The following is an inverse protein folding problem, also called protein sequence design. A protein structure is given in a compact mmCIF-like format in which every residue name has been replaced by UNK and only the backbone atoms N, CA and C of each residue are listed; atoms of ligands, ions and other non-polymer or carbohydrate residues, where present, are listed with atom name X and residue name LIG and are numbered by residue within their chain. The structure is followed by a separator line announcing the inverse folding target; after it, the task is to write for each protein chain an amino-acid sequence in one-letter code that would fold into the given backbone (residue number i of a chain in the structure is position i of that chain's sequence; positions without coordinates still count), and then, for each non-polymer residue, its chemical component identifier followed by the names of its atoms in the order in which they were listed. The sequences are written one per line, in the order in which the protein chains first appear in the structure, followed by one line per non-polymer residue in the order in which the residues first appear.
data_IF_832438920252
#
_entry.id   IF_832438920252
#
_cell.length_a   1.000
_cell.length_b   1.000
_cell.length_c   1.000
_cell.angle_alpha   90.00
_cell.angle_beta   90.00
_cell.angle_gamma   90.00
#
_symmetry.space_group_name_H-M   'P 1'
#
loop_
_entity.id
_entity.type
_entity.pdbx_description
1 polymer ?
#
# COMPACT_ATOMS: atom_id res chain seq x y z
N UNK A 1 -56.14 11.99 -26.73
CA UNK A 1 -54.87 12.71 -26.08
C UNK A 1 -53.56 12.58 -26.65
N UNK A 2 -52.97 13.43 -26.59
CA UNK A 2 -51.76 12.83 -27.54
C UNK A 2 -50.72 12.16 -26.79
N UNK A 3 -49.47 11.68 -27.39
CA UNK A 3 -48.61 11.07 -26.44
C UNK A 3 -47.45 12.15 -25.42
N UNK A 4 -47.45 12.97 -25.92
CA UNK A 4 -47.13 13.82 -24.79
C UNK A 4 -47.83 14.05 -23.40
N UNK A 5 -48.75 14.01 -23.60
CA UNK A 5 -49.57 14.85 -22.40
C UNK A 5 -50.21 13.13 -21.86
N UNK A 6 -49.81 11.79 -22.27
CA UNK A 6 -49.88 10.71 -21.54
C UNK A 6 -48.63 10.27 -20.75
N UNK A 7 -47.61 11.10 -21.22
CA UNK A 7 -46.38 10.86 -20.55
C UNK A 7 -46.19 11.93 -19.58
N UNK A 8 -46.57 13.41 -19.29
CA UNK A 8 -46.74 14.20 -18.46
C UNK A 8 -47.72 13.80 -17.19
N UNK A 9 -48.67 12.96 -17.53
CA UNK A 9 -49.27 12.83 -16.19
C UNK A 9 -48.51 11.57 -15.86
N UNK A 10 -47.55 10.19 -16.59
CA UNK A 10 -47.40 9.04 -16.02
C UNK A 10 -46.28 9.86 -15.42
N UNK A 11 -45.45 11.03 -16.06
CA UNK A 11 -44.52 11.51 -14.95
C UNK A 11 -44.59 12.07 -13.56
N UNK A 12 -45.87 12.91 -13.84
CA UNK A 12 -46.58 13.34 -12.40
C UNK A 12 -47.05 12.52 -11.34
N UNK A 13 -47.17 11.73 -11.67
CA UNK A 13 -48.04 10.91 -11.07
C UNK A 13 -47.24 9.30 -10.40
N UNK A 14 -46.24 9.12 -11.33
CA UNK A 14 -45.28 7.98 -10.62
C UNK A 14 -44.10 8.18 -10.60
N UNK A 15 -44.06 9.79 -10.34
CA UNK A 15 -42.40 10.59 -10.28
C UNK A 15 -42.23 10.13 -8.49
N UNK A 16 -42.26 9.99 -7.52
CA UNK A 16 -42.50 9.15 -6.13
C UNK A 16 -41.87 7.47 -6.67
N UNK A 17 -42.45 7.07 -7.33
CA UNK A 17 -42.19 5.34 -7.63
C UNK A 17 -41.01 5.15 -8.27
N UNK A 18 -41.11 5.88 -9.20
CA UNK A 18 -39.90 6.09 -10.14
C UNK A 18 -38.69 6.60 -9.61
N UNK A 19 -38.23 7.58 -8.55
CA UNK A 19 -37.24 7.88 -7.82
C UNK A 19 -37.38 6.98 -6.83
N UNK A 20 -37.85 6.38 -6.49
CA UNK A 20 -38.17 4.77 -4.95
C UNK A 20 -37.42 3.82 -6.08
N UNK A 21 -37.56 3.38 -7.09
CA UNK A 21 -36.89 2.13 -7.83
C UNK A 21 -35.48 2.76 -8.01
N UNK A 22 -35.48 3.82 -8.92
CA UNK A 22 -33.98 4.01 -8.64
C UNK A 22 -32.92 3.86 -7.53
N UNK A 23 -34.02 4.60 -6.45
CA UNK A 23 -32.94 4.42 -4.96
C UNK A 23 -32.74 2.89 -4.59
N UNK A 24 -33.88 1.81 -5.11
CA UNK A 24 -33.18 0.84 -4.73
C UNK A 24 -32.55 0.11 -5.90
N UNK A 25 -32.36 0.14 -6.67
CA UNK A 25 -31.11 -0.05 -7.78
C UNK A 25 -29.72 0.21 -7.51
N UNK A 26 -30.10 1.42 -6.68
CA UNK A 26 -28.37 2.24 -6.72
C UNK A 26 -28.45 1.61 -5.61
N UNK A 27 -28.86 1.24 -4.13
CA UNK A 27 -28.77 0.70 -2.81
C UNK A 27 -28.17 -0.54 -3.52
N UNK A 28 -28.67 -1.45 -4.14
CA UNK A 28 -28.56 -2.59 -4.63
C UNK A 28 -27.24 -3.12 -5.15
N UNK A 29 -26.40 -1.76 -6.12
CA UNK A 29 -25.08 -2.24 -6.69
C UNK A 29 -24.11 -1.45 -5.39
N UNK A 30 -24.68 -0.64 -4.54
CA UNK A 30 -23.74 -0.63 -3.66
C UNK A 30 -23.45 -0.87 -2.44
N UNK A 31 -24.31 -1.45 -2.28
CA UNK A 31 -24.35 -3.11 -1.42
C UNK A 31 -23.25 -4.04 -2.01
N UNK A 32 -23.26 -4.44 -3.42
CA UNK A 32 -23.31 -5.43 -4.24
C UNK A 32 -21.58 -4.89 -3.81
N UNK A 33 -20.62 -3.88 -4.74
CA UNK A 33 -19.87 -2.94 -4.43
C UNK A 33 -18.92 -3.24 -2.99
N UNK A 34 -19.65 -2.71 -2.04
CA UNK A 34 -19.11 -2.82 -0.67
C UNK A 34 -19.12 -3.90 -0.59
N UNK A 35 -19.41 -5.28 -0.53
CA UNK A 35 -19.36 -6.71 -0.32
C UNK A 35 -18.33 -7.25 -0.95
N UNK A 36 -17.87 -7.09 -2.27
CA UNK A 36 -17.07 -7.29 -2.78
C UNK A 36 -15.46 -6.34 -2.82
N UNK A 37 -15.73 -5.13 -2.22
CA UNK A 37 -14.34 -4.77 -1.93
C UNK A 37 -14.28 -5.13 -0.25
N UNK A 38 -15.06 -5.60 0.69
CA UNK A 38 -15.05 -6.65 1.78
C UNK A 38 -13.99 -7.47 1.83
N UNK A 39 -13.92 -8.26 0.72
CA UNK A 39 -13.39 -9.43 0.44
C UNK A 39 -12.26 -9.34 0.30
N UNK A 40 -11.99 -7.98 -0.13
CA UNK A 40 -10.04 -7.79 -0.71
C UNK A 40 -9.18 -7.59 0.49
N UNK A 41 -8.01 -8.63 0.63
CA UNK A 41 -7.02 -8.34 1.69
C UNK A 41 -5.45 -8.09 1.28
N UNK A 42 -5.59 -6.98 1.55
CA UNK A 42 -4.12 -6.78 1.78
C UNK A 42 -2.57 -8.20 2.31
N UNK A 43 -2.08 -8.69 1.04
CA UNK A 43 -1.34 -9.79 1.28
C UNK A 43 0.22 -9.04 1.86
N UNK A 44 0.50 -8.10 1.32
CA UNK A 44 1.17 -6.94 1.21
C UNK A 44 1.51 -6.00 1.46
N UNK A 45 1.74 -5.12 2.19
CA UNK A 45 1.82 -4.05 2.12
C UNK A 45 3.30 -3.79 2.23
N UNK A 46 3.92 -2.65 1.52
CA UNK A 46 5.06 -2.11 1.65
C UNK A 46 4.91 -0.69 1.40
N UNK A 47 5.75 0.15 2.41
CA UNK A 47 5.91 1.84 2.21
C UNK A 47 7.22 1.90 1.82
N UNK A 48 7.33 3.18 0.76
CA UNK A 48 8.70 3.47 0.37
C UNK A 48 9.32 5.01 0.59
N UNK A 49 9.76 5.59 1.48
CA UNK A 49 10.09 6.90 1.62
C UNK A 49 10.53 7.50 1.05
N UNK A 50 10.51 8.43 0.45
CA UNK A 50 11.10 9.69 -0.39
C UNK A 50 10.92 9.06 -1.75
N UNK A 51 9.42 8.01 -1.93
CA UNK A 51 9.37 7.78 -3.51
C UNK A 51 8.94 9.06 -4.61
N UNK A 52 9.41 8.76 -5.82
CA UNK A 52 9.05 9.99 -7.08
C UNK A 52 8.68 8.95 -8.18
N UNK A 53 8.11 7.44 -7.60
CA UNK A 53 7.43 6.91 -8.50
C UNK A 53 5.86 7.02 -8.85
N UNK A 54 5.93 7.53 -10.23
CA UNK A 54 4.66 8.23 -10.59
C UNK A 54 3.44 6.90 -10.73
N UNK A 55 3.58 5.85 -10.70
CA UNK A 55 2.90 4.67 -10.92
C UNK A 55 3.36 3.59 -10.04
N UNK A 56 2.57 3.14 -9.29
CA UNK A 56 2.81 2.11 -8.09
C UNK A 56 2.07 0.41 -8.33
N UNK A 57 1.15 0.83 -9.49
CA UNK A 57 0.34 -0.45 -9.96
C UNK A 57 1.25 -1.24 -10.65
N UNK A 58 2.28 -0.66 -11.65
CA UNK A 58 3.32 -2.25 -12.38
C UNK A 58 4.13 -3.08 -10.94
N UNK A 59 4.67 -2.06 -10.25
CA UNK A 59 5.38 -2.80 -9.03
C UNK A 59 4.70 -3.80 -8.43
N UNK A 60 3.28 -3.14 -7.98
CA UNK A 60 2.11 -3.92 -7.31
C UNK A 60 2.05 -5.27 -7.71
N UNK A 61 1.53 -5.02 -8.99
CA UNK A 61 1.39 -6.26 -9.59
C UNK A 61 2.61 -7.43 -9.83
N UNK A 62 3.63 -6.54 -10.18
CA UNK A 62 5.17 -7.92 -10.14
C UNK A 62 5.05 -8.33 -8.95
N UNK A 63 4.96 -7.70 -8.18
CA UNK A 63 4.95 -8.55 -6.52
C UNK A 63 4.08 -9.50 -6.32
N UNK A 64 2.99 -9.33 -6.91
CA UNK A 64 1.86 -10.02 -6.72
C UNK A 64 2.27 -11.23 -7.29
N UNK A 65 2.39 -11.07 -8.60
CA UNK A 65 2.49 -12.34 -9.75
C UNK A 65 3.34 -13.86 -8.64
N UNK A 66 4.63 -12.49 -8.13
CA UNK A 66 5.78 -12.97 -7.76
C UNK A 66 5.31 -13.93 -6.03
N UNK A 67 4.14 -13.75 -6.02
CA UNK A 67 3.88 -13.89 -4.13
C UNK A 67 3.05 -15.06 -4.85
N UNK A 68 3.07 -15.58 -6.39
CA UNK A 68 1.53 -16.40 -6.68
C UNK A 68 0.06 -15.79 -6.40
N UNK A 69 -0.37 -15.13 -6.70
CA UNK A 69 -1.19 -14.30 -6.44
C UNK A 69 -1.84 -13.62 -7.54
N UNK A 70 -1.28 -14.39 -8.52
CA UNK A 70 -1.68 -13.58 -9.75
C UNK A 70 -2.75 -13.42 -10.26
N UNK A 71 -3.83 -14.39 -10.13
CA UNK A 71 -5.33 -14.72 -11.00
C UNK A 71 -5.80 -14.69 -9.44
N UNK A 72 -5.84 -14.29 -8.28
CA UNK A 72 -6.78 -13.89 -7.18
C UNK A 72 -7.07 -12.30 -7.55
N UNK A 73 -8.63 -12.37 -7.28
CA UNK A 73 -8.65 -10.79 -7.92
C UNK A 73 -9.18 -10.04 -6.05
N UNK A 74 -9.17 -11.13 -5.23
CA UNK A 74 -8.96 -10.58 -3.56
C UNK A 74 -7.80 -10.36 -2.91
N UNK A 75 -6.62 -10.72 -3.30
CA UNK A 75 -5.55 -10.21 -2.84
C UNK A 75 -5.14 -9.21 -3.57
N UNK A 76 -4.69 -8.35 -3.26
CA UNK A 76 -3.99 -6.52 -3.01
C UNK A 76 -2.78 -6.54 -2.47
N UNK A 77 -1.63 -6.09 -3.00
CA UNK A 77 -0.31 -5.75 -2.32
C UNK A 77 -0.70 -4.29 -2.76
N UNK A 78 -0.02 -3.80 -1.89
CA UNK A 78 -0.33 -2.10 -1.73
C UNK A 78 1.42 -1.77 -1.18
N UNK A 79 1.09 -0.61 -2.06
CA UNK A 79 3.10 0.22 -1.85
C UNK A 79 2.47 1.24 -1.71
N UNK A 80 2.51 2.20 -0.19
CA UNK A 80 2.65 3.56 0.26
C UNK A 80 3.42 4.20 -0.15
N UNK A 81 3.92 5.60 -0.96
CA UNK A 81 4.63 6.41 -1.05
C UNK A 81 4.69 7.59 -0.33
N UNK A 82 3.91 7.89 0.77
CA UNK A 82 3.77 8.96 1.04
C UNK A 82 3.92 9.65 2.61
N UNK A 83 4.97 8.63 2.59
CA UNK A 83 6.44 8.84 3.79
C UNK A 83 7.40 9.79 3.57
N UNK A 84 7.93 11.31 3.72
CA UNK A 84 8.32 12.11 3.75
C UNK A 84 9.44 12.62 4.37
N UNK A 85 10.76 12.60 4.21
CA UNK A 85 12.35 12.93 5.26
C UNK A 85 12.34 14.49 5.35
N UNK A 86 13.25 14.85 6.17
CA UNK A 86 13.67 15.65 6.03
C UNK A 86 15.09 15.92 5.47
N UNK A 87 15.54 17.06 4.89
CA UNK A 87 16.56 17.17 3.85
C UNK A 87 17.81 16.68 3.94
N UNK A 88 17.76 16.39 5.24
CA UNK A 88 19.40 15.31 5.83
C UNK A 88 18.67 13.38 5.53
N UNK A 89 17.23 13.55 5.16
CA UNK A 89 17.22 12.45 5.12
C UNK A 89 17.32 11.06 6.07
N UNK A 90 17.38 11.71 7.71
CA UNK A 90 17.57 11.33 8.96
C UNK A 90 16.18 11.54 10.04
N UNK A 91 15.33 11.66 9.50
CA UNK A 91 14.24 12.18 10.41
C UNK A 91 12.98 12.37 8.99
N UNK A 92 11.85 11.46 9.72
CA UNK A 92 10.59 12.03 8.70
C UNK A 92 10.27 13.52 9.21
N UNK A 93 9.37 13.93 8.09
CA UNK A 93 8.96 15.59 8.37
C UNK A 93 7.81 15.32 9.10
N UNK A 94 7.73 16.44 9.80
CA UNK A 94 6.16 16.53 10.54
C UNK A 94 4.86 15.71 10.07
N UNK A 95 4.50 15.78 9.28
CA UNK A 95 3.53 14.74 8.77
C UNK A 95 3.85 13.51 8.51
N UNK A 96 4.77 12.88 8.26
CA UNK A 96 5.38 11.79 7.63
C UNK A 96 5.17 11.29 8.82
N UNK A 97 5.97 11.80 9.89
CA UNK A 97 5.92 11.08 11.17
C UNK A 97 4.63 10.58 11.90
N UNK A 98 3.52 11.82 11.74
CA UNK A 98 2.46 11.19 12.65
C UNK A 98 1.62 10.08 11.36
N UNK A 99 1.77 10.05 10.68
CA UNK A 99 1.36 9.21 9.37
C UNK A 99 2.60 8.08 10.12
N UNK A 100 3.70 7.62 10.05
CA UNK A 100 4.05 6.56 10.40
C UNK A 100 3.54 6.05 11.45
N UNK A 101 3.47 6.66 12.82
CA UNK A 101 3.65 6.36 14.19
C UNK A 101 1.43 5.41 14.19
N UNK A 102 0.92 6.40 13.47
CA UNK A 102 -0.26 5.71 12.88
C UNK A 102 -0.70 4.57 11.98
N UNK A 103 0.23 4.26 11.30
CA UNK A 103 0.24 3.07 10.27
C UNK A 103 1.11 2.47 10.78
N UNK A 104 1.86 2.55 11.29
CA UNK A 104 2.86 1.04 12.72
C UNK A 104 1.66 0.73 13.57
N UNK A 105 1.18 1.58 14.76
CA UNK A 105 -0.13 1.18 15.39
C UNK A 105 -1.10 0.52 14.92
N UNK A 106 -1.65 0.78 13.37
CA UNK A 106 -2.56 -0.16 12.77
C UNK A 106 -2.12 -1.24 12.50
N UNK A 107 -0.89 -1.65 12.31
CA UNK A 107 0.04 -2.57 11.52
C UNK A 107 -0.42 -2.81 10.10
N UNK A 108 0.04 -1.38 9.59
CA UNK A 108 -0.46 -1.47 8.28
C UNK A 108 1.15 -1.71 7.39
N UNK A 109 2.03 -1.77 7.58
CA UNK A 109 3.53 -1.73 7.21
C UNK A 109 4.22 -3.41 7.56
N UNK A 110 3.76 -3.93 6.28
CA UNK A 110 5.06 -5.06 6.39
C UNK A 110 6.45 -4.74 6.17
N UNK A 111 6.85 -3.72 5.17
CA UNK A 111 7.80 -4.31 4.70
C UNK A 111 7.87 -2.50 4.40
N UNK A 112 9.53 -1.55 4.83
CA UNK A 112 9.88 -0.78 4.39
C UNK A 112 11.08 -0.38 3.68
N UNK A 113 11.29 0.42 2.88
CA UNK A 113 11.99 0.88 1.60
C UNK A 113 12.08 2.23 2.32
N UNK A 114 14.03 2.58 2.70
CA UNK A 114 14.02 3.54 2.88
C UNK A 114 15.70 4.22 3.36
N UNK A 115 15.78 5.52 3.08
CA UNK A 115 17.41 5.79 3.60
C UNK A 115 17.94 5.23 4.70
N UNK A 116 19.35 4.66 4.20
CA UNK A 116 19.95 4.00 5.43
C UNK A 116 20.25 4.90 6.88
N UNK A 117 20.20 6.35 6.67
CA UNK A 117 20.53 7.25 7.36
C UNK A 117 18.84 7.36 8.57
N UNK A 118 17.89 7.27 7.87
CA UNK A 118 16.67 7.22 8.63
C UNK A 118 16.58 5.89 9.33
N UNK A 119 16.84 4.94 8.40
CA UNK A 119 16.52 3.18 9.58
C UNK A 119 17.75 3.24 10.95
N UNK A 120 18.90 4.12 10.29
CA UNK A 120 19.96 4.15 11.75
C UNK A 120 19.73 4.79 12.39
N UNK A 121 18.71 5.99 12.50
CA UNK A 121 17.94 6.82 13.24
C UNK A 121 17.00 6.03 14.02
N UNK A 122 15.43 5.48 13.36
CA UNK A 122 14.22 4.53 13.48
C UNK A 122 14.64 3.29 14.52
N UNK A 123 16.27 2.57 14.23
CA UNK A 123 16.83 1.27 15.17
C UNK A 123 17.00 2.24 16.02
N UNK A 124 17.45 3.14 16.63
CA UNK A 124 17.61 3.66 18.00
C UNK A 124 16.28 3.34 19.51
N UNK A 125 15.05 3.90 18.55
CA UNK A 125 13.75 3.56 19.67
C UNK A 125 13.03 2.45 19.17
N UNK A 126 12.93 1.98 17.68
CA UNK A 126 12.34 1.01 17.26
C UNK A 126 12.92 -0.37 17.10
N UNK A 127 12.24 -1.60 17.19
CA UNK A 127 12.81 -2.80 17.18
C UNK A 127 12.40 -2.99 15.47
N UNK A 128 13.29 -3.35 14.88
CA UNK A 128 12.87 -3.83 13.34
C UNK A 128 13.19 -5.63 13.31
N UNK A 129 12.83 -6.20 13.14
CA UNK A 129 12.67 -7.91 12.78
C UNK A 129 14.15 -8.14 12.16
N UNK A 130 14.48 -9.69 12.89
CA UNK A 130 15.89 -10.14 12.64
C UNK A 130 15.37 -10.70 10.51
N UNK A 131 15.84 -10.64 9.70
CA UNK A 131 15.74 -11.10 8.79
C UNK A 131 16.11 -11.98 8.79
N UNK A 132 17.54 -12.60 9.22
CA UNK A 132 17.88 -13.79 9.00
C UNK A 132 17.00 -14.63 10.19
N UNK A 133 16.20 -14.64 11.04
CA UNK A 133 15.32 -15.53 11.31
C UNK A 133 13.80 -15.67 10.31
N UNK A 134 13.33 -14.31 9.76
CA UNK A 134 12.35 -14.67 9.20
C UNK A 134 12.38 -15.62 7.56
N UNK A 135 13.59 -15.21 7.15
CA UNK A 135 13.65 -15.88 5.71
C UNK A 135 14.69 -16.83 5.55
N UNK A 136 15.77 -17.21 6.72
CA UNK A 136 16.22 -18.21 6.70
C UNK A 136 17.76 -17.82 6.47
N UNK A 137 19.00 -18.42 7.51
CA UNK A 137 20.23 -18.70 6.66
C UNK A 137 20.64 -18.24 5.21
N UNK A 138 20.50 -18.91 4.67
CA UNK A 138 20.74 -19.73 3.64
C UNK A 138 20.09 -18.78 1.96
N UNK A 139 18.65 -17.97 2.89
CA UNK A 139 18.39 -17.07 1.60
C UNK A 139 18.80 -15.69 2.14
N UNK A 140 18.96 -15.55 3.29
CA UNK A 140 19.33 -14.06 3.78
C UNK A 140 21.23 -13.98 3.29
N UNK A 141 21.97 -14.91 3.27
CA UNK A 141 23.66 -14.94 2.74
C UNK A 141 23.64 -14.68 1.28
N UNK A 142 22.54 -14.86 0.48
CA UNK A 142 22.26 -14.17 -0.31
C UNK A 142 22.36 -12.66 -1.53
N UNK A 143 21.78 -12.43 -0.10
CA UNK A 143 22.16 -10.30 -0.12
C UNK A 143 23.31 -9.69 0.25
N UNK A 144 24.40 -10.38 0.15
CA UNK A 144 25.32 -10.21 0.89
C UNK A 144 25.86 -10.58 2.02
N UNK A 145 27.24 -10.88 2.75
CA UNK A 145 27.15 -10.57 3.81
C UNK A 145 27.42 -9.18 5.33
N UNK A 146 25.62 -9.46 5.58
CA UNK A 146 25.28 -7.96 6.04
C UNK A 146 26.18 -8.39 7.40
N UNK A 147 26.63 -7.38 7.96
CA UNK A 147 26.99 -7.78 9.73
C UNK A 147 25.81 -7.28 11.12
N UNK A 148 24.52 -6.42 10.34
CA UNK A 148 23.47 -6.32 10.83
C UNK A 148 22.47 -7.01 9.76
N UNK A 149 21.32 -7.47 10.67
CA UNK A 149 20.82 -8.79 10.59
C UNK A 149 19.27 -8.15 10.32
N UNK A 150 18.43 -6.87 10.29
CA UNK A 150 17.85 -5.74 10.47
C UNK A 150 17.24 -5.70 9.25
N UNK A 151 18.21 -5.62 8.40
CA UNK A 151 17.78 -4.60 7.25
C UNK A 151 19.10 -5.68 6.18
N UNK A 152 18.53 -4.76 4.76
CA UNK A 152 19.34 -5.80 3.68
C UNK A 152 19.37 -4.61 2.76
N UNK A 153 20.48 -3.91 2.33
CA UNK A 153 20.92 -3.17 1.84
C UNK A 153 20.43 -3.14 -0.26
N UNK A 154 19.82 -3.24 -0.91
CA UNK A 154 19.24 -3.03 -2.11
C UNK A 154 19.77 -1.27 -3.14
N UNK A 155 20.64 -1.08 -2.49
CA UNK A 155 21.46 -0.42 -3.65
C UNK A 155 22.13 -0.42 -5.18
N UNK A 156 21.56 0.32 -5.70
CA UNK A 156 22.07 -0.18 -7.57
C UNK A 156 21.15 -1.57 -8.06
N UNK A 157 19.94 -1.56 -7.03
CA UNK A 157 19.33 -2.82 -7.49
C UNK A 157 17.79 -2.55 -8.78
N UNK A 158 17.31 -3.55 -9.80
CA UNK A 158 16.51 -3.05 -10.74
C UNK A 158 15.07 -3.09 -9.47
N UNK A 159 14.87 -3.05 -8.53
CA UNK A 159 13.68 -2.85 -7.46
C UNK A 159 13.62 -2.26 -6.94
N UNK A 160 15.11 -0.68 -6.94
CA UNK A 160 15.13 0.23 -6.66
C UNK A 160 14.49 1.39 -7.72
N UNK A 161 15.01 1.12 -8.39
CA UNK A 161 14.73 1.91 -10.09
C UNK A 161 13.17 1.54 -10.02
N UNK A 162 12.40 0.38 -9.97
CA UNK A 162 11.06 0.70 -10.15
C UNK A 162 10.33 1.09 -8.97
N UNK A 163 10.77 1.19 -7.75
CA UNK A 163 10.09 2.02 -6.70
C UNK A 163 9.89 3.37 -7.04
N UNK A 164 10.88 3.82 -7.83
CA UNK A 164 11.02 5.26 -8.20
C UNK A 164 11.96 5.76 -6.81
N UNK A 165 13.26 5.07 -6.27
CA UNK A 165 13.78 5.70 -5.22
C UNK A 165 14.83 6.34 -6.27
N UNK A 166 15.57 7.50 -5.29
CA UNK A 166 16.23 8.40 -5.89
C UNK A 166 17.71 8.96 -4.86
N UNK A 167 17.38 8.46 -4.00
CA UNK A 167 18.78 8.32 -2.93
C UNK A 167 19.69 7.46 -2.55
N UNK A 168 20.91 7.49 -2.80
CA UNK A 168 21.41 6.15 -1.77
C UNK A 168 22.21 6.76 -0.77
N UNK A 169 22.81 5.19 0.80
CA UNK A 169 22.32 4.06 -0.13
C UNK A 169 20.61 3.78 0.73
N UNK A 170 20.47 2.54 -0.07
CA UNK A 170 18.51 2.58 0.07
C UNK A 170 19.02 1.39 1.30
N UNK A 171 17.99 0.64 1.76
CA UNK A 171 17.43 -0.62 2.38
C UNK A 171 16.15 -1.01 2.56
N UNK A 172 15.96 -2.02 2.96
CA UNK A 172 14.65 -2.48 3.29
C UNK A 172 14.59 -3.16 4.62
N UNK A 173 13.91 -3.24 5.16
CA UNK A 173 13.62 -3.23 6.80
C UNK A 173 11.99 -3.66 7.04
N UNK A 174 12.11 -4.72 8.06
CA UNK A 174 10.47 -5.24 8.62
C UNK A 174 10.05 -5.02 9.91
N UNK A 175 9.66 -3.11 10.14
CA UNK A 175 9.05 -3.33 11.14
C UNK A 175 8.13 -3.97 12.54
N UNK A 176 9.17 -3.89 13.59
CA UNK A 176 8.15 -4.90 14.58
C UNK A 176 7.05 -4.10 14.71
N UNK A 177 5.74 -4.35 14.43
CA UNK A 177 4.68 -4.14 15.12
C UNK A 177 4.38 -5.23 15.81
N UNK A 178 4.36 -4.32 17.34
CA UNK A 178 3.72 -5.63 18.61
C UNK A 178 2.62 -6.25 18.50
#
# INVERSE_FOLDING_TARGET
MGPKKKLEYIWMYYKPAIFGVIAVIALIFGIKDYYEQSKIKTVLSMTVVNSMANDTETPEQKIKETLGYKDDPYSKVEIGVNLTTDSEMAEFDYNAQMAYVAQIQAGSIDIMVMPEKLYQTLKKNEPFADLKELMGEEAFEKFGMQTDTTHISITDSELEQELGVIYDPVCIAVPYSA
#
